data_IF_319075986637
#
_entry.id   IF_319075986637
#
_cell.length_a   1.000
_cell.length_b   1.000
_cell.length_c   1.000
_cell.angle_alpha   90.00
_cell.angle_beta   90.00
_cell.angle_gamma   90.00
#
_symmetry.space_group_name_H-M   'P 1'
#
loop_
_entity.id
_entity.type
_entity.pdbx_description
1 polymer ?
#
# COMPACT_ATOMS: atom_id res chain seq x y z
N UNK A 1 5.23 20.18 8.93
CA UNK A 1 5.33 19.37 9.90
C UNK A 1 6.27 18.69 9.53
N UNK A 2 7.07 17.83 11.23
CA UNK A 2 7.75 16.62 10.81
C UNK A 2 6.98 15.43 9.91
N UNK A 3 8.07 14.91 9.23
CA UNK A 3 7.30 13.65 8.63
C UNK A 3 7.03 12.79 9.72
N UNK A 4 5.41 11.77 9.84
CA UNK A 4 5.66 10.61 10.12
C UNK A 4 6.70 9.36 9.71
N UNK A 5 7.42 8.76 10.12
CA UNK A 5 7.70 7.18 9.66
C UNK A 5 6.68 6.51 10.19
N UNK A 6 6.70 5.19 8.99
CA UNK A 6 5.20 3.94 9.39
C UNK A 6 6.47 3.68 11.02
N UNK A 7 7.50 3.52 11.11
CA UNK A 7 8.34 3.12 12.78
C UNK A 7 7.49 3.44 13.67
N UNK A 8 7.57 4.78 13.61
CA UNK A 8 7.32 5.79 14.76
C UNK A 8 5.72 5.29 15.03
N UNK A 9 4.86 5.19 13.78
CA UNK A 9 3.14 5.04 14.21
C UNK A 9 3.51 3.60 14.48
N UNK A 10 3.89 2.32 13.95
CA UNK A 10 4.09 1.12 14.68
C UNK A 10 3.94 0.53 15.99
N UNK A 11 5.32 1.64 16.32
CA UNK A 11 5.83 1.08 17.92
C UNK A 11 5.45 2.32 18.96
N UNK A 12 4.20 3.20 18.66
CA UNK A 12 3.60 4.07 19.48
C UNK A 12 2.28 3.23 20.25
N UNK A 13 2.63 3.02 21.67
CA UNK A 13 1.27 2.72 22.24
C UNK A 13 0.23 3.65 23.11
N UNK A 14 -1.03 2.97 23.33
CA UNK A 14 -1.81 4.17 24.16
C UNK A 14 -2.60 5.00 23.16
N UNK A 15 -2.73 6.27 23.43
CA UNK A 15 -3.58 7.53 23.35
C UNK A 15 -2.66 8.44 22.12
N UNK A 16 -1.05 7.53 22.38
CA UNK A 16 -0.16 8.29 21.33
C UNK A 16 -0.49 8.07 20.30
N UNK A 17 -0.69 6.49 19.95
CA UNK A 17 -0.52 5.73 18.71
C UNK A 17 -2.18 6.36 18.03
N UNK A 18 -2.59 6.70 18.36
CA UNK A 18 -3.91 7.24 17.43
C UNK A 18 -3.49 8.17 16.81
N UNK A 19 -3.26 9.21 17.66
CA UNK A 19 -2.53 10.34 16.97
C UNK A 19 -2.02 10.35 16.23
N UNK A 20 -0.84 8.99 16.07
CA UNK A 20 0.46 9.26 14.96
C UNK A 20 -0.11 8.67 14.25
N UNK A 21 -0.98 8.00 13.88
CA UNK A 21 -2.07 7.00 12.73
C UNK A 21 -2.75 8.43 12.40
N UNK A 22 -3.66 9.12 13.12
CA UNK A 22 -4.20 10.04 12.15
C UNK A 22 -3.11 10.87 11.14
N UNK A 23 -2.72 11.21 11.81
CA UNK A 23 -1.41 12.44 10.94
C UNK A 23 -0.66 11.69 10.16
N UNK A 24 -0.52 10.29 10.11
CA UNK A 24 0.28 9.41 9.17
C UNK A 24 -0.85 8.91 7.80
N UNK A 25 -2.04 9.11 8.02
CA UNK A 25 -3.12 9.13 7.13
C UNK A 25 -3.49 10.16 6.27
N UNK A 26 -3.12 11.61 7.23
CA UNK A 26 -3.01 12.67 6.21
C UNK A 26 -1.90 12.76 5.59
N UNK A 27 -0.60 12.14 5.57
CA UNK A 27 0.32 12.10 4.96
C UNK A 27 0.71 11.80 4.05
N UNK A 28 -0.01 10.06 3.91
CA UNK A 28 -0.34 9.25 2.93
C UNK A 28 -1.36 9.81 1.72
N UNK A 29 -2.70 10.56 2.19
CA UNK A 29 -3.75 11.36 1.39
C UNK A 29 -2.95 12.67 0.32
N UNK A 30 -1.56 12.96 1.07
CA UNK A 30 -1.16 14.34 0.52
C UNK A 30 0.61 13.20 -0.42
N UNK A 31 0.56 11.67 -0.62
CA UNK A 31 1.81 11.10 -0.98
C UNK A 31 1.76 11.73 -2.91
N UNK A 32 2.84 11.75 -3.16
CA UNK A 32 2.63 12.05 -4.59
C UNK A 32 2.58 10.98 -5.30
N UNK A 33 2.87 9.40 -4.81
CA UNK A 33 2.84 8.12 -5.57
C UNK A 33 4.34 7.96 -5.99
N UNK A 34 5.63 8.78 -5.77
CA UNK A 34 7.06 8.88 -6.89
C UNK A 34 7.86 7.51 -6.21
N UNK A 35 7.33 6.72 -5.29
CA UNK A 35 7.94 5.36 -4.96
C UNK A 35 6.87 4.16 -6.10
N UNK A 36 6.20 3.94 -5.94
CA UNK A 36 4.97 4.09 -7.09
C UNK A 36 5.35 3.83 -8.01
N UNK A 37 5.61 4.99 -8.93
CA UNK A 37 6.05 5.22 -10.08
C UNK A 37 7.54 5.05 -10.25
N UNK A 38 8.19 5.17 -9.40
CA UNK A 38 9.53 4.11 -9.90
C UNK A 38 9.64 2.59 -9.79
N UNK A 39 8.78 2.33 -9.29
CA UNK A 39 8.39 0.98 -9.17
C UNK A 39 8.13 0.60 -10.50
N UNK A 40 6.96 1.22 -10.90
CA UNK A 40 6.46 1.17 -12.44
C UNK A 40 7.38 1.13 -13.01
N UNK A 41 8.07 2.30 -13.40
CA UNK A 41 8.96 3.08 -15.02
C UNK A 41 10.50 1.48 -14.83
N UNK A 42 10.72 1.10 -13.43
CA UNK A 42 11.69 0.14 -13.77
C UNK A 42 11.18 -1.43 -13.58
N UNK A 43 10.10 -1.51 -14.47
CA UNK A 43 9.41 -2.65 -14.76
C UNK A 43 8.71 -3.66 -13.72
N UNK A 44 8.35 -3.44 -12.55
CA UNK A 44 8.59 -4.28 -11.65
C UNK A 44 6.82 -3.54 -11.22
N UNK A 45 5.79 -5.06 -10.54
CA UNK A 45 4.30 -4.75 -10.51
C UNK A 45 4.44 -3.90 -8.97
N UNK A 46 3.16 -3.29 -8.67
CA UNK A 46 2.96 -2.35 -7.07
C UNK A 46 1.67 -3.29 -6.61
N UNK A 47 2.11 -3.66 -5.57
CA UNK A 47 0.75 -3.84 -4.75
C UNK A 47 0.37 -3.02 -3.64
N UNK A 48 -1.31 -2.80 -3.81
CA UNK A 48 -1.70 -1.91 -2.95
C UNK A 48 -3.09 -2.80 -2.21
N UNK A 49 -3.84 -1.99 -1.63
CA UNK A 49 -5.09 -2.63 -1.23
C UNK A 49 -5.84 -1.22 -1.62
N UNK A 50 -7.36 -1.43 -2.15
CA UNK A 50 -8.05 -0.66 -2.95
C UNK A 50 -9.81 -1.15 -2.27
N UNK A 51 -10.21 0.06 -1.73
CA UNK A 51 -11.44 0.05 -0.81
C UNK A 51 -12.40 -0.85 -1.69
N UNK A 52 -12.69 -0.05 -3.09
CA UNK A 52 -13.55 -0.96 -4.08
C UNK A 52 -13.65 -2.51 -4.50
N UNK A 53 -12.35 -3.35 -3.61
CA UNK A 53 -12.13 -4.31 -3.63
C UNK A 53 -11.59 -4.64 -2.05
N UNK A 54 -12.54 -4.82 -1.27
CA UNK A 54 -12.30 -5.56 0.11
C UNK A 54 -11.73 -6.85 0.24
N UNK A 55 -11.06 -7.04 1.23
CA UNK A 55 -9.82 -8.61 1.12
C UNK A 55 -9.28 -8.89 -0.01
N UNK A 56 -8.96 -8.39 -0.93
CA UNK A 56 -8.08 -8.41 -1.84
C UNK A 56 -7.02 -7.65 -2.06
N UNK A 57 -6.06 -7.80 -2.77
CA UNK A 57 -4.58 -7.21 -2.88
C UNK A 57 -5.13 -6.60 -4.98
N UNK A 58 -4.61 -5.34 -5.10
CA UNK A 58 -4.44 -5.01 -6.34
C UNK A 58 -2.97 -5.44 -6.62
N UNK A 59 -2.79 -5.87 -7.69
CA UNK A 59 -1.48 -5.83 -8.55
C UNK A 59 -1.50 -5.30 -9.63
N UNK A 60 -0.85 -3.81 -9.62
CA UNK A 60 -0.76 -3.01 -10.84
C UNK A 60 0.38 -3.24 -11.68
N UNK A 61 0.78 -3.85 -13.13
CA UNK A 61 1.69 -3.79 -13.84
C UNK A 61 2.06 -2.73 -14.08
N UNK A 62 3.50 -2.56 -14.53
CA UNK A 62 4.15 -1.53 -15.85
C UNK A 62 3.39 -1.49 -16.58
N UNK A 63 2.95 -2.13 -17.55
CA UNK A 63 1.79 -2.06 -18.54
C UNK A 63 0.23 -1.33 -18.67
N UNK A 64 0.10 -1.14 -17.13
CA UNK A 64 -1.29 -0.51 -16.96
C UNK A 64 -2.21 -1.77 -16.02
N UNK A 65 -1.48 -2.76 -16.35
CA UNK A 65 -2.56 -4.10 -16.20
C UNK A 65 -3.13 -4.26 -14.91
N UNK A 66 -4.33 -4.44 -14.17
CA UNK A 66 -4.44 -4.55 -13.44
C UNK A 66 -5.39 -6.13 -12.87
N UNK A 67 -5.09 -6.82 -11.78
CA UNK A 67 -5.13 -7.94 -11.08
C UNK A 67 -5.62 -7.80 -9.86
N UNK A 68 -7.02 -8.25 -9.11
CA UNK A 68 -6.99 -9.20 -7.77
C UNK A 68 -6.15 -10.24 -7.66
N UNK A 69 -5.30 -10.34 -6.27
CA UNK A 69 -4.63 -11.15 -5.87
C UNK A 69 -4.71 -11.75 -4.69
N UNK A 70 -4.43 -12.83 -4.23
CA UNK A 70 -4.19 -13.18 -2.86
C UNK A 70 -3.35 -13.48 -2.56
N UNK A 71 -2.26 -13.40 -1.38
CA UNK A 71 -1.37 -13.50 -0.65
C UNK A 71 -0.92 -14.36 0.25
N UNK A 72 -0.95 -16.08 -0.10
CA UNK A 72 -0.82 -16.86 1.22
C UNK A 72 0.28 -16.39 1.66
N UNK A 73 0.25 -17.59 3.25
CA UNK A 73 0.87 -17.82 4.29
C UNK A 73 2.19 -18.28 3.75
N UNK A 74 2.65 -18.55 2.70
CA UNK A 74 4.15 -19.15 2.11
C UNK A 74 4.68 -17.83 1.13
N UNK A 75 3.85 -17.31 1.14
CA UNK A 75 4.47 -15.66 0.69
C UNK A 75 4.02 -16.12 -1.12
N UNK A 76 3.39 -17.55 -1.53
CA UNK A 76 3.06 -17.09 -2.81
C UNK A 76 1.80 -16.45 -3.54
N UNK A 77 1.53 -15.45 -4.31
CA UNK A 77 0.86 -15.05 -5.41
C UNK A 77 -0.23 -15.52 -6.12
N UNK A 78 -1.51 -16.06 -5.54
CA UNK A 78 -2.56 -16.10 -6.49
C UNK A 78 -2.81 -15.13 -7.02
N UNK A 79 -3.18 -15.82 -8.44
CA UNK A 79 -4.29 -14.48 -9.47
C UNK A 79 -5.51 -14.98 -9.16
N UNK A 80 -6.76 -13.84 -8.54
CA UNK A 80 -8.35 -14.01 -8.50
C UNK A 80 -8.89 -13.58 -9.58
N UNK A 81 -8.72 -12.51 -10.48
CA UNK A 81 -8.97 -12.30 -11.46
C UNK A 81 -8.34 -11.31 -11.86
N UNK A 82 -8.49 -10.80 -13.46
CA UNK A 82 -7.99 -9.32 -13.90
C UNK A 82 -9.02 -8.34 -13.85
N UNK A 83 -8.95 -6.68 -13.76
CA UNK A 83 -9.93 -5.50 -13.03
C UNK A 83 -9.46 -4.26 -14.07
#
# INVERSE_FOLDING_TARGET
>A
MPEITFEQVTNARGADSRKLWLEFEKQLANDDGRAAKAHLEAGRPVFYCDPAHEGSIVRKWPDGRCELVSVNDDGTVEVLRAI
#
